data_IF_323878838392
#
_entry.id   IF_323878838392
#
_cell.length_a   1.000
_cell.length_b   1.000
_cell.length_c   1.000
_cell.angle_alpha   90.00
_cell.angle_beta   90.00
_cell.angle_gamma   90.00
#
_symmetry.space_group_name_H-M   'P 1'
#
loop_
_entity.id
_entity.type
_entity.pdbx_description
1 polymer ?
#
# COMPACT_ATOMS: atom_id res chain seq x y z
N UNK A 1 3.22 52.41 -10.77
CA UNK A 1 2.86 51.51 -9.38
C UNK A 1 3.01 50.34 -9.72
N UNK A 2 4.16 49.55 -9.77
CA UNK A 2 4.78 48.05 -9.91
C UNK A 2 4.33 47.19 -8.43
N UNK A 3 3.81 46.15 -8.75
CA UNK A 3 3.65 45.12 -6.96
C UNK A 3 4.44 43.94 -7.50
N UNK A 4 5.64 44.15 -6.57
CA UNK A 4 6.78 43.03 -6.45
C UNK A 4 5.85 42.08 -5.26
N UNK A 5 5.81 41.25 -6.50
CA UNK A 5 5.41 39.99 -5.79
C UNK A 5 6.65 39.06 -5.24
N UNK A 6 6.53 39.27 -3.59
CA UNK A 6 7.07 38.72 -2.61
C UNK A 6 7.19 36.90 -2.49
N UNK A 7 8.29 36.77 -2.66
CA UNK A 7 8.70 34.89 -2.96
C UNK A 7 8.53 34.64 -1.47
N UNK A 8 7.28 34.41 -0.89
CA UNK A 8 7.27 33.75 0.68
C UNK A 8 7.25 32.66 0.41
N UNK A 9 7.23 31.56 -0.81
CA UNK A 9 6.81 30.43 -0.38
C UNK A 9 8.21 29.24 -0.23
N UNK A 10 9.17 30.05 -0.80
CA UNK A 10 10.10 29.70 -0.66
C UNK A 10 11.02 29.20 1.06
N UNK A 11 10.97 29.98 1.85
CA UNK A 11 10.96 30.19 3.46
C UNK A 11 10.07 29.24 3.84
N UNK A 12 8.62 29.11 4.01
CA UNK A 12 7.91 28.57 4.48
C UNK A 12 7.98 26.87 4.52
N UNK A 13 8.48 26.03 3.14
CA UNK A 13 8.71 24.79 2.99
C UNK A 13 10.13 24.77 3.67
N UNK A 14 11.14 25.63 3.82
CA UNK A 14 12.36 25.19 4.61
C UNK A 14 11.63 24.81 6.29
N UNK A 15 11.12 25.90 6.66
CA UNK A 15 10.46 26.82 8.37
C UNK A 15 9.87 25.21 8.17
N UNK A 16 8.84 24.38 7.41
CA UNK A 16 8.47 23.30 7.34
C UNK A 16 9.21 22.20 8.08
N UNK A 17 9.75 21.78 6.96
CA UNK A 17 11.61 21.00 7.13
C UNK A 17 11.58 20.65 8.55
N UNK A 18 12.50 22.26 8.90
CA UNK A 18 12.80 22.28 10.58
C UNK A 18 12.20 22.10 11.43
N UNK A 19 11.22 22.12 11.20
CA UNK A 19 9.98 22.14 12.38
C UNK A 19 9.73 20.51 12.32
N UNK A 20 9.68 19.86 10.97
CA UNK A 20 9.86 18.44 10.75
C UNK A 20 10.86 17.64 11.70
N UNK A 21 12.13 18.24 11.47
CA UNK A 21 13.46 17.62 11.77
C UNK A 21 13.39 17.88 13.29
N UNK A 22 13.33 19.16 13.93
CA UNK A 22 13.43 19.35 15.03
C UNK A 22 11.83 18.71 16.49
N UNK A 23 10.87 18.14 15.48
CA UNK A 23 10.12 17.25 16.08
C UNK A 23 10.29 15.67 16.47
N UNK A 24 11.70 15.34 15.72
CA UNK A 24 11.68 14.19 15.49
C UNK A 24 13.45 14.42 16.42
N UNK A 25 14.17 15.67 16.39
CA UNK A 25 15.16 15.30 17.42
C UNK A 25 14.81 15.64 18.57
N UNK A 26 13.98 16.01 19.78
CA UNK A 26 13.25 15.77 20.86
C UNK A 26 13.76 14.25 21.37
N UNK A 27 14.26 14.01 22.72
CA UNK A 27 14.97 12.77 23.11
C UNK A 27 13.34 12.18 23.70
N UNK A 28 12.29 12.68 23.98
CA UNK A 28 10.71 11.94 23.67
C UNK A 28 10.22 11.60 22.59
N UNK A 29 11.45 11.53 21.04
CA UNK A 29 10.90 10.49 20.38
C UNK A 29 11.96 9.48 19.87
N UNK A 30 12.69 8.38 21.19
CA UNK A 30 13.48 7.66 21.24
C UNK A 30 12.95 6.61 20.30
N UNK A 31 13.68 5.79 19.31
CA UNK A 31 13.61 4.95 18.42
C UNK A 31 13.93 3.66 19.33
N UNK A 32 12.64 2.95 19.71
CA UNK A 32 12.77 1.90 20.95
C UNK A 32 13.38 0.93 20.66
N UNK A 33 12.69 0.57 18.75
CA UNK A 33 12.99 -1.00 17.94
C UNK A 33 12.78 -0.75 16.66
N UNK A 34 13.15 -1.23 15.87
CA UNK A 34 12.73 -1.84 14.84
C UNK A 34 12.67 -3.28 14.41
N UNK A 35 11.90 -3.46 13.44
CA UNK A 35 10.57 -4.99 12.98
C UNK A 35 11.00 -5.02 11.79
N UNK A 36 10.78 -6.33 10.74
CA UNK A 36 10.87 -6.42 9.81
C UNK A 36 9.93 -7.30 9.47
N UNK A 37 8.90 -7.27 8.47
CA UNK A 37 7.60 -8.31 8.42
C UNK A 37 7.72 -8.58 6.89
N UNK A 38 7.15 -9.92 6.51
CA UNK A 38 6.78 -10.69 5.48
C UNK A 38 5.40 -10.41 5.44
N UNK A 39 4.30 -10.21 4.55
CA UNK A 39 2.85 -10.47 4.55
C UNK A 39 2.54 -11.28 3.09
N UNK A 40 1.54 -12.09 3.07
CA UNK A 40 0.66 -12.31 2.03
C UNK A 40 -0.52 -11.99 2.11
N UNK A 41 -1.61 -12.00 1.35
CA UNK A 41 -2.82 -11.66 1.51
C UNK A 41 -3.87 -11.82 0.05
N UNK A 42 -4.52 -11.52 0.20
CA UNK A 42 -5.58 -10.22 -0.47
C UNK A 42 -6.51 -9.06 -0.45
N UNK A 43 -6.27 -8.65 -1.64
CA UNK A 43 -6.97 -7.53 -1.97
C UNK A 43 -8.35 -7.62 -2.64
N UNK A 44 -9.60 -6.80 -1.69
CA UNK A 44 -10.51 -7.27 -2.36
C UNK A 44 -11.87 -6.00 -2.79
N UNK A 45 -12.33 -5.94 -3.17
CA UNK A 45 -13.58 -4.70 -3.70
C UNK A 45 -12.97 -4.02 -4.38
N UNK A 46 -11.85 -3.99 -5.07
CA UNK A 46 -11.17 -3.48 -6.32
C UNK A 46 -12.22 -2.95 -7.03
N UNK A 47 -13.18 -1.79 -7.12
CA UNK A 47 -13.92 -1.53 -7.88
C UNK A 47 -13.27 -0.26 -8.82
N UNK A 48 -13.40 -0.27 -10.12
CA UNK A 48 -12.41 0.73 -10.36
C UNK A 48 -13.45 1.15 -12.27
N UNK A 49 -14.47 1.83 -12.24
CA UNK A 49 -15.02 1.91 -13.11
C UNK A 49 -14.48 2.13 -14.95
N UNK A 50 -12.84 2.96 -14.65
CA UNK A 50 -12.29 3.16 -15.66
C UNK A 50 -11.63 1.92 -16.24
N UNK A 51 -11.80 0.91 -15.33
CA UNK A 51 -10.63 -0.48 -16.09
C UNK A 51 -11.91 -1.51 -16.09
N UNK A 52 -13.32 -1.50 -15.83
CA UNK A 52 -14.04 -2.62 -15.81
C UNK A 52 -14.60 -2.62 -17.19
N UNK A 53 -14.09 -3.98 -17.32
CA UNK A 53 -14.74 -4.43 -18.77
C UNK A 53 -16.23 -4.97 -19.16
N UNK A 54 -16.91 -5.12 -19.65
CA UNK A 54 -18.29 -5.30 -19.16
C UNK A 54 -18.00 -6.74 -18.89
N UNK A 55 -18.58 -7.32 -17.51
CA UNK A 55 -18.26 -8.69 -16.58
C UNK A 55 -17.34 -9.14 -15.71
N UNK A 56 -16.10 -8.24 -15.66
CA UNK A 56 -15.59 -8.37 -15.06
C UNK A 56 -15.38 -8.34 -13.70
N UNK A 57 -15.51 -8.99 -12.67
CA UNK A 57 -15.17 -9.60 -11.45
C UNK A 57 -13.87 -9.30 -10.80
N UNK A 58 -13.38 -7.85 -10.99
CA UNK A 58 -12.08 -7.53 -9.96
C UNK A 58 -12.26 -7.43 -8.44
N UNK A 59 -12.67 -8.46 -7.96
CA UNK A 59 -12.98 -8.26 -6.50
C UNK A 59 -11.83 -8.99 -5.85
N UNK A 60 -11.35 -9.51 -6.10
CA UNK A 60 -10.10 -10.48 -5.54
C UNK A 60 -9.06 -10.15 -6.68
N UNK A 61 -7.47 -9.38 -5.57
CA UNK A 61 -5.94 -9.70 -6.33
C UNK A 61 -5.43 -10.61 -4.95
N UNK A 62 -4.42 -11.25 -5.30
CA UNK A 62 -3.55 -11.95 -4.44
C UNK A 62 -2.51 -10.64 -3.82
N UNK A 63 -1.79 -10.94 -2.88
CA UNK A 63 -1.35 -9.84 -2.18
C UNK A 63 0.06 -10.43 -1.22
N UNK A 64 1.67 -9.44 -1.73
CA UNK A 64 2.45 -10.20 -0.77
C UNK A 64 2.81 -8.84 -0.76
N UNK A 65 4.14 -8.74 0.24
CA UNK A 65 4.54 -7.44 0.82
C UNK A 65 5.49 -7.27 1.84
N UNK A 66 6.03 -6.54 1.65
CA UNK A 66 6.93 -6.36 3.42
C UNK A 66 6.55 -5.30 4.08
N UNK A 67 7.39 -5.16 5.17
CA UNK A 67 7.19 -4.29 5.85
C UNK A 67 7.84 -3.62 6.91
N UNK A 68 8.11 -2.32 7.36
CA UNK A 68 9.26 -2.19 8.09
C UNK A 68 8.40 -1.08 9.38
N UNK A 69 8.54 -1.73 10.74
CA UNK A 69 8.23 -1.36 11.62
C UNK A 69 9.23 -0.71 12.84
N UNK A 70 8.97 0.99 12.69
CA UNK A 70 9.78 1.65 14.13
C UNK A 70 8.90 1.81 15.23
N UNK A 71 9.22 1.15 16.15
CA UNK A 71 8.72 1.99 17.61
C UNK A 71 9.55 2.88 18.49
N UNK A 72 8.54 3.86 19.10
CA UNK A 72 8.76 5.32 19.52
C UNK A 72 7.88 5.08 20.83
N UNK A 73 8.92 5.74 21.71
CA UNK A 73 8.32 6.40 22.65
C UNK A 73 8.14 7.69 22.99
N UNK A 74 6.85 8.34 23.08
CA UNK A 74 5.89 7.50 23.60
C UNK A 74 4.37 7.36 22.38
N UNK A 75 3.39 6.17 22.29
CA UNK A 75 2.40 5.82 22.00
C UNK A 75 2.33 5.55 20.43
N UNK A 76 3.21 5.54 19.47
CA UNK A 76 2.69 5.35 18.15
C UNK A 76 4.21 4.56 17.49
N UNK A 77 3.82 3.77 16.54
CA UNK A 77 4.80 3.11 15.64
C UNK A 77 4.62 3.43 14.44
N UNK A 78 5.15 3.80 13.46
CA UNK A 78 5.26 3.66 12.53
C UNK A 78 5.53 2.81 11.53
N UNK A 79 4.72 2.11 10.98
CA UNK A 79 4.65 1.37 9.81
C UNK A 79 5.58 1.78 8.62
N UNK A 80 5.98 1.69 7.69
CA UNK A 80 6.19 1.37 6.81
C UNK A 80 6.00 0.01 5.45
N UNK A 81 5.15 0.50 4.78
CA UNK A 81 5.11 -0.94 3.43
C UNK A 81 5.38 -1.34 2.17
N UNK A 82 5.99 -1.90 1.18
CA UNK A 82 5.53 -2.19 0.01
C UNK A 82 5.16 -2.81 0.14
N UNK A 83 3.77 -3.21 -0.97
CA UNK A 83 3.28 -4.41 -1.28
C UNK A 83 2.94 -4.11 -3.03
N UNK A 84 2.54 -5.43 -3.20
CA UNK A 84 2.38 -6.11 -4.64
C UNK A 84 0.95 -7.03 -4.34
N UNK A 85 0.09 -6.12 -5.30
CA UNK A 85 -0.75 -7.07 -5.80
C UNK A 85 -1.01 -7.63 -7.37
N UNK A 86 -1.81 -8.64 -7.58
CA UNK A 86 -1.92 -8.95 -8.50
C UNK A 86 -2.89 -9.94 -8.86
N UNK A 87 -3.63 -9.65 -10.07
CA UNK A 87 -4.65 -10.78 -10.91
C UNK A 87 -4.45 -11.14 -11.62
N UNK A 88 -4.50 -12.24 -12.47
CA UNK A 88 -4.54 -12.56 -13.84
C UNK A 88 -5.61 -13.34 -14.05
N UNK A 89 -6.08 -13.30 -15.16
CA UNK A 89 -7.60 -13.44 -15.99
C UNK A 89 -7.15 -13.92 -17.06
N UNK A 90 -7.94 -15.00 -17.99
CA UNK A 90 -7.61 -15.95 -19.04
C UNK A 90 -9.40 -15.44 -19.51
N UNK A 91 -8.91 -14.89 -20.82
CA UNK A 91 -10.34 -15.50 -21.37
C UNK A 91 -10.39 -16.08 -23.12
N UNK A 92 -11.23 -17.08 -23.25
CA UNK A 92 -11.26 -17.82 -24.62
C UNK A 92 -12.42 -16.94 -25.59
N UNK A 93 -11.37 -16.18 -26.54
CA UNK A 93 -12.54 -15.61 -27.40
C UNK A 93 -12.43 -16.12 -28.33
N UNK A 94 -13.29 -16.61 -29.36
CA UNK A 94 -13.25 -17.46 -31.00
C UNK A 94 -11.93 -18.28 -30.90
N UNK A 95 -11.66 -19.27 -29.86
CA UNK A 95 -10.91 -20.34 -30.03
C UNK A 95 -9.75 -20.21 -29.49
N UNK A 96 -9.59 -18.82 -28.99
CA UNK A 96 -7.81 -18.39 -28.70
C UNK A 96 -8.16 -17.85 -27.12
N UNK A 97 -6.90 -17.74 -26.60
CA UNK A 97 -6.85 -17.02 -24.92
C UNK A 97 -6.30 -15.81 -25.60
N UNK A 98 -6.97 -14.67 -24.85
CA UNK A 98 -6.43 -13.46 -24.38
C UNK A 98 -5.90 -13.31 -22.76
N UNK A 99 -4.97 -12.96 -22.67
CA UNK A 99 -4.51 -13.28 -20.86
C UNK A 99 -5.00 -11.67 -20.54
N UNK A 100 -5.17 -11.41 -19.37
CA UNK A 100 -5.59 -9.92 -18.63
C UNK A 100 -4.51 -9.93 -17.38
N UNK A 101 -4.14 -9.20 -16.76
CA UNK A 101 -3.27 -9.51 -15.90
C UNK A 101 -3.26 -7.62 -15.43
N UNK A 102 -4.07 -7.52 -14.02
CA UNK A 102 -4.21 -6.47 -13.41
C UNK A 102 -2.84 -6.47 -12.08
N UNK A 103 -2.11 -5.57 -11.82
CA UNK A 103 -1.27 -5.16 -10.86
C UNK A 103 -1.06 -3.69 -10.11
N UNK A 104 -0.96 -4.30 -8.85
CA UNK A 104 -0.92 -2.69 -8.02
C UNK A 104 0.36 -2.55 -7.22
N UNK A 105 1.19 -1.69 -7.29
CA UNK A 105 2.37 -1.50 -6.64
C UNK A 105 1.72 -0.58 -5.61
N UNK A 106 1.48 -0.98 -4.34
CA UNK A 106 1.44 -0.08 -3.01
C UNK A 106 2.64 0.11 -2.01
N UNK A 107 2.82 1.44 -1.90
CA UNK A 107 3.49 1.85 -0.76
C UNK A 107 2.92 2.46 0.01
N UNK A 108 2.74 2.18 1.74
CA UNK A 108 2.16 2.88 2.67
C UNK A 108 2.96 3.03 3.60
N UNK A 109 2.75 4.68 4.80
CA UNK A 109 3.07 4.32 6.03
C UNK A 109 2.07 5.17 6.51
N UNK A 110 1.84 4.49 7.88
CA UNK A 110 1.56 4.52 8.97
C UNK A 110 1.63 4.74 10.06
N UNK A 111 0.63 5.55 10.91
CA UNK A 111 1.04 5.78 12.27
C UNK A 111 0.27 4.75 12.76
N UNK A 112 0.37 3.89 13.90
CA UNK A 112 -0.44 2.99 14.63
C UNK A 112 -0.20 3.07 16.00
N UNK A 113 -1.62 2.94 16.49
CA UNK A 113 -1.27 2.97 18.09
C UNK A 113 -1.30 1.47 18.63
N UNK A 114 -0.17 0.69 18.99
CA UNK A 114 -0.45 -0.62 20.13
C UNK A 114 -0.78 -0.75 21.55
N UNK A 115 -1.98 -1.75 21.82
CA UNK A 115 -2.65 -2.21 22.92
C UNK A 115 -1.92 -3.43 23.14
N UNK A 116 -1.12 -3.15 24.13
CA UNK A 116 -0.44 -4.22 25.07
C UNK A 116 -1.22 -4.98 25.91
N UNK A 117 -1.39 -6.50 25.27
CA UNK A 117 -1.75 -7.32 25.93
C UNK A 117 -0.60 -8.58 26.52
N UNK A 118 -1.22 -9.73 27.24
CA UNK A 118 -0.17 -10.32 27.69
C UNK A 118 0.00 -11.37 26.70
N UNK A 119 -0.73 -11.71 25.61
CA UNK A 119 -0.33 -12.59 24.62
C UNK A 119 -0.85 -12.32 23.41
N UNK A 120 -1.14 -11.25 23.50
CA UNK A 120 -1.38 -10.39 21.88
C UNK A 120 -1.15 -9.11 21.95
N UNK A 121 -0.90 -7.87 20.95
CA UNK A 121 -0.86 -6.73 20.65
C UNK A 121 -2.26 -6.13 19.71
N UNK A 122 -2.88 -6.14 20.09
CA UNK A 122 -4.29 -5.32 18.69
C UNK A 122 -3.15 -4.24 18.38
N UNK A 123 -3.87 -3.46 17.52
CA UNK A 123 -3.05 -1.86 17.15
C UNK A 123 -4.49 -1.58 16.08
N UNK A 124 -4.06 0.13 16.74
CA UNK A 124 -5.01 0.66 15.66
C UNK A 124 -4.30 1.71 14.78
N UNK A 125 -4.40 1.70 13.37
CA UNK A 125 -3.79 3.07 12.82
C UNK A 125 -4.37 4.00 12.12
N UNK A 126 -3.85 5.22 11.46
CA UNK A 126 -3.92 5.13 9.89
C UNK A 126 -2.59 5.66 9.11
N UNK A 127 -2.70 5.63 8.00
CA UNK A 127 -1.63 6.20 7.34
C UNK A 127 -2.10 6.55 5.46
N UNK A 128 -1.01 6.96 4.95
CA UNK A 128 -1.00 7.28 3.46
C UNK A 128 -0.53 6.30 2.54
N UNK A 129 -0.90 5.86 1.41
CA UNK A 129 -0.25 5.25 0.35
C UNK A 129 -0.20 6.38 -0.54
N UNK A 130 0.81 5.15 -1.52
CA UNK A 130 0.41 5.73 -3.27
C UNK A 130 0.62 4.51 -3.78
N UNK A 131 -0.45 4.32 -4.47
CA UNK A 131 -1.01 2.96 -5.19
C UNK A 131 0.11 3.33 -6.95
N UNK A 132 0.14 2.10 -7.84
CA UNK A 132 0.65 2.23 -8.73
C UNK A 132 0.39 1.50 -9.50
N UNK A 133 -1.02 1.28 -10.51
CA UNK A 133 -1.53 0.32 -10.78
C UNK A 133 -1.58 0.44 -12.44
N UNK A 134 -1.52 -0.48 -12.85
CA UNK A 134 -1.66 -1.14 -14.54
C UNK A 134 -2.24 -2.02 -14.38
N UNK A 135 -2.63 -2.25 -16.18
CA UNK A 135 -3.08 -3.47 -16.17
C UNK A 135 -1.89 -3.41 -17.68
N UNK A 136 -1.85 -5.16 -18.31
CA UNK A 136 -1.16 -5.68 -19.12
C UNK A 136 -2.54 -6.58 -19.99
N UNK A 137 -2.44 -6.49 -21.26
CA UNK A 137 -3.30 -7.33 -22.19
C UNK A 137 -2.57 -7.81 -23.00
N UNK A 138 -2.29 -9.17 -23.42
CA UNK A 138 -1.59 -10.27 -24.02
C UNK A 138 -2.71 -10.40 -24.88
N UNK A 139 -2.33 -10.43 -25.86
CA UNK A 139 -3.44 -10.77 -27.33
C UNK A 139 -2.98 -12.31 -27.78
N UNK A 140 -3.14 -12.95 -28.63
CA UNK A 140 -2.97 -14.14 -29.07
C UNK A 140 -2.47 -13.44 -30.46
N UNK A 141 -1.40 -14.41 -31.09
CA UNK A 141 -0.09 -14.30 -32.04
C UNK A 141 -0.83 -13.82 -33.08
N UNK A 142 -1.80 -14.77 -33.10
CA UNK A 142 -3.09 -14.55 -34.65
C UNK A 142 -3.65 -12.97 -34.85
N UNK A 143 -3.97 -12.20 -33.80
CA UNK A 143 -4.73 -10.95 -33.59
C UNK A 143 -3.31 -9.81 -33.84
N UNK A 144 -2.28 -10.71 -33.12
CA UNK A 144 -1.30 -9.31 -33.66
C UNK A 144 -1.29 -9.38 -35.39
N UNK A 145 -1.06 -8.06 -35.44
CA UNK A 145 -0.80 -7.60 -37.03
C UNK A 145 0.37 -7.77 -37.10
N UNK A 146 1.15 -8.40 -38.29
CA UNK A 146 2.58 -8.83 -38.12
C UNK A 146 4.16 -8.06 -37.74
N UNK A 147 3.75 -6.82 -36.84
CA UNK A 147 4.60 -5.68 -36.42
C UNK A 147 4.46 -5.26 -35.10
N UNK A 148 2.82 -6.11 -34.49
CA UNK A 148 2.72 -4.96 -33.44
C UNK A 148 1.84 -5.98 -32.42
N UNK A 149 2.59 -7.19 -32.38
CA UNK A 149 2.06 -7.84 -31.44
C UNK A 149 2.43 -7.30 -29.72
N UNK A 150 2.32 -5.82 -29.47
CA UNK A 150 2.66 -5.12 -28.51
C UNK A 150 1.21 -5.40 -27.29
N UNK A 151 1.78 -5.76 -26.09
CA UNK A 151 1.14 -6.07 -24.98
C UNK A 151 1.01 -4.31 -24.87
N UNK A 152 -1.09 -3.83 -24.26
CA UNK A 152 -0.79 -2.52 -23.68
C UNK A 152 -0.93 -2.79 -22.75
N UNK A 153 -0.27 -1.96 -22.38
CA UNK A 153 0.18 -1.63 -20.58
C UNK A 153 0.03 -0.51 -20.64
N UNK A 154 -1.12 0.02 -19.51
CA UNK A 154 -1.13 1.28 -18.97
C UNK A 154 -0.50 0.98 -17.26
N UNK A 155 -0.04 2.67 -16.98
CA UNK A 155 0.12 2.60 -15.65
C UNK A 155 -0.03 3.93 -15.16
N UNK A 156 -0.93 3.94 -13.92
CA UNK A 156 -1.29 5.23 -13.04
C UNK A 156 -0.88 5.31 -11.50
N UNK A 157 -0.21 6.07 -11.38
CA UNK A 157 0.01 6.41 -10.08
C UNK A 157 -1.18 7.31 -9.13
N UNK A 158 -1.51 6.90 -8.23
CA UNK A 158 -2.84 6.89 -7.67
C UNK A 158 -2.11 7.52 -5.76
N UNK A 159 -2.81 8.06 -5.11
CA UNK A 159 -2.62 8.48 -3.56
C UNK A 159 -3.64 8.05 -3.18
N UNK A 160 -3.99 7.64 -1.71
CA UNK A 160 -4.64 7.15 -0.99
C UNK A 160 -4.53 7.56 0.25
N UNK A 161 -5.72 7.14 1.35
CA UNK A 161 -5.15 7.34 2.78
C UNK A 161 -6.47 6.16 2.99
N UNK A 162 -5.73 5.29 4.66
CA UNK A 162 -6.20 4.07 4.67
C UNK A 162 -6.45 3.87 6.39
N UNK A 163 -7.79 3.54 6.94
CA UNK A 163 -7.62 2.88 8.17
C UNK A 163 -6.99 1.20 8.42
N UNK A 164 -6.08 1.19 9.15
CA UNK A 164 -5.88 -0.44 9.85
C UNK A 164 -5.81 -0.33 11.22
N UNK A 165 -6.33 -1.97 11.24
CA UNK A 165 -6.01 -2.96 12.50
C UNK A 165 -5.55 -3.88 12.49
N UNK A 166 -5.21 -4.66 12.96
CA UNK A 166 -3.96 -5.52 13.03
C UNK A 166 -3.81 -5.97 14.47
N UNK A 167 -3.56 -7.68 14.85
CA UNK A 167 -2.71 -7.69 15.76
C UNK A 167 -1.60 -8.65 15.69
N UNK A 168 -1.03 -8.57 16.72
CA UNK A 168 0.55 -9.40 16.68
C UNK A 168 0.55 -10.88 17.75
N UNK A 169 0.92 -11.58 17.50
CA UNK A 169 0.90 -12.57 18.85
C UNK A 169 2.42 -13.19 18.61
N UNK A 170 3.09 -13.12 19.87
CA UNK A 170 4.56 -13.10 20.29
C UNK A 170 4.72 -14.49 20.28
N UNK A 171 5.77 -15.11 19.69
CA UNK A 171 6.31 -16.40 20.03
C UNK A 171 6.87 -16.16 21.25
N UNK A 172 7.12 -17.16 22.11
CA UNK A 172 7.74 -16.65 23.79
C UNK A 172 8.88 -17.38 23.56
N UNK A 173 9.49 -17.80 22.35
CA UNK A 173 11.04 -18.59 22.56
C UNK A 173 11.73 -17.87 21.12
N UNK A 174 11.39 -17.32 20.40
CA UNK A 174 11.96 -16.66 18.80
C UNK A 174 11.43 -14.85 19.07
N UNK A 175 12.29 -14.40 17.89
CA UNK A 175 11.89 -13.12 18.02
C UNK A 175 11.24 -12.75 16.57
N UNK A 176 10.12 -13.34 16.46
CA UNK A 176 9.31 -13.56 15.83
C UNK A 176 8.08 -14.04 16.19
N UNK A 177 7.28 -12.88 15.63
CA UNK A 177 5.82 -12.53 15.84
C UNK A 177 5.00 -12.73 14.89
N UNK A 178 3.74 -14.16 15.25
CA UNK A 178 2.63 -13.74 14.14
C UNK A 178 1.76 -12.17 13.77
N UNK A 179 1.99 -12.16 12.66
CA UNK A 179 1.29 -10.79 12.25
C UNK A 179 -0.94 -11.19 11.19
N UNK A 180 -1.26 -10.48 11.52
CA UNK A 180 -2.68 -10.35 10.89
C UNK A 180 -3.07 -8.84 10.88
N UNK A 181 -3.64 -8.43 9.43
CA UNK A 181 -3.87 -7.13 9.63
C UNK A 181 -4.92 -6.55 8.52
N UNK A 182 -5.82 -5.84 8.78
CA UNK A 182 -6.90 -5.56 7.65
C UNK A 182 -6.79 -3.96 7.85
N UNK A 183 -7.22 -3.65 6.43
CA UNK A 183 -7.08 -2.24 5.58
C UNK A 183 -8.22 -1.42 5.44
N UNK A 184 -8.38 -0.51 5.54
CA UNK A 184 -9.74 0.27 4.55
C UNK A 184 -8.99 1.36 3.96
N UNK A 185 -8.93 1.01 2.41
CA UNK A 185 -8.05 2.10 1.98
C UNK A 185 -9.27 3.07 1.19
N UNK A 186 -9.03 4.23 0.35
CA UNK A 186 -9.34 5.15 -0.08
C UNK A 186 -8.40 5.83 -0.79
N UNK A 187 -8.52 5.36 -2.31
CA UNK A 187 -7.86 5.38 -3.13
C UNK A 187 -8.63 7.08 -3.88
N UNK A 188 -7.75 8.13 -4.12
CA UNK A 188 -8.26 9.33 -4.79
C UNK A 188 -8.40 8.87 -6.77
N UNK A 189 -9.44 8.86 -7.42
CA UNK A 189 -9.70 8.66 -8.41
C UNK A 189 -10.33 9.49 -9.42
N UNK A 190 -9.66 10.05 -10.62
CA UNK A 190 -10.46 11.21 -11.45
C UNK A 190 -11.95 11.19 -11.44
N UNK A 191 -12.73 10.32 -10.91
CA UNK A 191 -13.93 10.28 -11.27
C UNK A 191 -15.04 10.37 -9.61
N UNK A 192 -14.06 9.33 -8.59
CA UNK A 192 -14.13 8.80 -7.40
C UNK A 192 -13.93 8.53 -6.40
N UNK A 193 -14.38 7.98 -5.28
CA UNK A 193 -12.85 7.57 -4.52
C UNK A 193 -13.08 5.47 -4.48
N UNK A 194 -11.90 5.33 -4.97
CA UNK A 194 -12.31 3.70 -4.92
C UNK A 194 -12.44 3.61 -3.21
N UNK A 195 -12.93 2.11 -2.93
CA UNK A 195 -13.08 2.07 -1.79
C UNK A 195 -12.29 0.62 -1.35
N UNK A 196 -11.14 0.01 -1.35
CA UNK A 196 -10.78 -0.87 -1.17
C UNK A 196 -9.70 -1.97 -0.29
N UNK A 197 -10.36 -3.02 0.44
CA UNK A 197 -9.99 -3.74 1.68
C UNK A 197 -8.85 -4.89 1.64
N UNK A 198 -7.90 -5.05 2.40
CA UNK A 198 -6.96 -5.64 2.49
C UNK A 198 -6.87 -6.12 3.73
N UNK A 199 -6.64 -7.59 3.41
CA UNK A 199 -6.48 -9.16 4.12
C UNK A 199 -4.97 -9.19 4.36
N UNK A 200 -4.29 -8.98 5.13
CA UNK A 200 -2.94 -9.75 4.95
C UNK A 200 -2.68 -10.57 6.38
N UNK A 201 -1.86 -11.43 6.36
CA UNK A 201 -1.01 -12.37 7.55
C UNK A 201 0.26 -12.61 7.17
N UNK A 202 1.53 -12.65 8.08
CA UNK A 202 2.53 -12.58 7.82
C UNK A 202 3.09 -12.64 9.21
N UNK A 203 4.83 -12.91 9.30
CA UNK A 203 5.96 -12.75 10.35
C UNK A 203 6.71 -11.88 10.22
N UNK A 204 6.77 -11.30 11.44
CA UNK A 204 7.54 -10.15 12.12
C UNK A 204 8.48 -10.45 12.43
N UNK A 205 10.00 -9.80 12.29
CA UNK A 205 10.99 -10.08 13.19
C UNK A 205 11.75 -9.18 13.70
N UNK A 206 11.60 -9.17 15.17
CA UNK A 206 12.13 -7.74 15.49
C UNK A 206 13.50 -8.04 16.07
N UNK A 207 14.12 -7.04 15.59
CA UNK A 207 15.62 -6.50 16.16
C UNK A 207 16.09 -6.36 17.46
N UNK A 208 16.88 -7.22 17.92
CA UNK A 208 17.15 -6.20 19.54
C UNK A 208 17.32 -5.20 19.25
#
# INVERSE_FOLDING_TARGET
>A
MSIIKGNQGGNMKKLLIVMFCLAFAAPSFALTGVSFGVKGGLLTNYDQPSLSTPSEDNSNMALGGLQVRFSSIPMFDVIVSGEYAWRSDSYSILGETVDFKTRDLLFSASAVYPFELPFATPYFGAGLATHNVGFDVDYPATWALADEAESISTTETRMGYHLMTGFEIGLPAFPLKLNAEYRLNWIDMPYETAKVNTFTAGLVFSLP
#
